data_IF_966560827595
#
_entry.id   IF_966560827595
#
_cell.length_a   1.000
_cell.length_b   1.000
_cell.length_c   1.000
_cell.angle_alpha   90.00
_cell.angle_beta   90.00
_cell.angle_gamma   90.00
#
_symmetry.space_group_name_H-M   'P 1'
#
loop_
_entity.id
_entity.type
_entity.pdbx_description
1 polymer ?
#
# COMPACT_ATOMS: atom_id res chain seq x y z
N UNK A 1 10.26 3.03 -8.07
CA UNK A 1 9.43 2.67 -7.81
C UNK A 1 8.40 2.64 -8.33
N UNK A 2 7.51 1.90 -8.61
CA UNK A 2 5.91 1.92 -9.44
C UNK A 2 4.70 1.69 -8.36
N UNK A 3 3.54 2.34 -8.70
CA UNK A 3 2.66 1.80 -7.53
C UNK A 3 1.59 1.35 -8.64
N UNK A 4 0.70 0.28 -8.33
CA UNK A 4 -0.02 -0.06 -8.90
C UNK A 4 -1.74 0.17 -8.34
N UNK A 5 -2.72 0.33 -8.82
CA UNK A 5 -3.69 0.46 -8.18
C UNK A 5 -4.79 -0.45 -8.69
N UNK A 6 -5.47 -1.38 -7.67
CA UNK A 6 -6.17 -1.93 -7.71
C UNK A 6 -7.82 -1.16 -8.20
N UNK A 7 -8.43 -1.83 -9.18
CA UNK A 7 -9.79 -0.60 -9.38
C UNK A 7 -10.55 -1.83 -10.22
N UNK A 8 -11.78 -1.08 -10.42
CA UNK A 8 -12.61 -2.00 -11.22
C UNK A 8 -13.51 -1.00 -11.99
N UNK A 9 -14.43 -1.44 -13.02
CA UNK A 9 -15.34 -1.06 -14.06
C UNK A 9 -16.26 0.09 -13.14
N UNK A 10 -16.47 -0.54 -12.30
CA UNK A 10 -17.87 -0.03 -11.12
C UNK A 10 -17.56 1.05 -10.21
N UNK A 11 -15.73 0.99 -9.81
CA UNK A 11 -15.38 2.07 -9.50
C UNK A 11 -14.39 3.08 -9.71
N UNK A 12 -14.02 2.79 -11.07
CA UNK A 12 -13.03 4.12 -11.82
C UNK A 12 -13.33 5.25 -12.03
N UNK A 13 -14.61 5.09 -12.33
CA UNK A 13 -15.01 6.62 -12.69
C UNK A 13 -15.65 7.15 -11.96
N UNK A 14 -15.39 7.03 -10.27
CA UNK A 14 -15.42 7.94 -9.29
C UNK A 14 -14.40 7.96 -8.26
N UNK A 15 -13.80 6.90 -7.69
CA UNK A 15 -12.41 6.44 -6.80
C UNK A 15 -11.10 6.43 -7.84
N UNK A 16 -11.32 6.06 -9.14
CA UNK A 16 -10.26 5.54 -9.62
C UNK A 16 -9.78 7.31 -10.67
N UNK A 17 -10.73 7.84 -10.40
CA UNK A 17 -10.73 9.00 -10.81
C UNK A 17 -10.19 10.78 -9.77
N UNK A 18 -10.59 9.88 -8.34
CA UNK A 18 -10.36 10.22 -7.61
C UNK A 18 -8.76 10.26 -7.45
N UNK A 19 -8.32 9.28 -7.41
CA UNK A 19 -6.65 8.71 -7.45
C UNK A 19 -5.87 9.96 -8.94
N UNK A 20 -6.71 9.58 -9.99
CA UNK A 20 -5.96 10.19 -11.60
C UNK A 20 -5.71 12.39 -10.82
N UNK A 21 -6.99 12.71 -10.38
CA UNK A 21 -7.24 13.99 -10.08
C UNK A 21 -6.88 14.37 -9.11
N UNK A 22 -6.01 13.29 -8.13
CA UNK A 22 -5.37 13.55 -6.61
C UNK A 22 -3.79 13.54 -6.82
N UNK A 23 -3.26 12.70 -5.80
CA UNK A 23 -2.14 11.98 -5.50
C UNK A 23 -1.19 11.37 -6.94
N UNK A 24 -2.23 10.39 -7.61
CA UNK A 24 -1.96 9.94 -8.48
C UNK A 24 -0.95 10.83 -9.53
N UNK A 25 -1.69 11.91 -9.66
CA UNK A 25 -1.10 13.14 -10.52
C UNK A 25 0.49 13.59 -9.70
N UNK A 26 0.52 14.17 -8.40
CA UNK A 26 1.57 14.25 -7.67
C UNK A 26 2.82 13.05 -8.11
N UNK A 27 2.29 11.99 -7.91
CA UNK A 27 3.16 10.17 -8.20
C UNK A 27 3.92 10.53 -9.47
N UNK A 28 3.15 10.88 -10.64
CA UNK A 28 3.57 10.91 -11.91
C UNK A 28 4.48 12.70 -11.85
N UNK A 29 4.10 13.68 -11.40
CA UNK A 29 5.01 14.66 -11.52
C UNK A 29 6.69 14.32 -10.49
N UNK A 30 6.62 13.20 -10.01
CA UNK A 30 7.38 13.09 -9.15
C UNK A 30 8.15 11.82 -9.41
N UNK A 31 7.93 11.07 -10.97
CA UNK A 31 8.68 10.31 -11.51
C UNK A 31 8.13 8.90 -10.95
N UNK A 32 7.38 9.14 -10.60
CA UNK A 32 6.52 7.43 -10.11
C UNK A 32 5.47 6.68 -10.82
N UNK A 33 5.97 6.10 -11.80
CA UNK A 33 4.70 5.41 -12.77
C UNK A 33 3.31 4.74 -11.55
N UNK A 34 1.84 5.25 -12.02
CA UNK A 34 0.82 4.67 -11.77
C UNK A 34 0.54 4.14 -12.66
N UNK A 35 0.03 2.66 -12.33
CA UNK A 35 -0.79 1.59 -12.80
C UNK A 35 -1.95 1.33 -12.64
N UNK A 36 -2.96 1.36 -13.45
CA UNK A 36 -4.41 0.72 -13.15
C UNK A 36 -4.45 -0.61 -13.73
N UNK A 37 -4.86 -1.22 -12.37
CA UNK A 37 -5.10 -2.88 -12.67
C UNK A 37 -6.53 -2.88 -12.86
N UNK A 38 -6.89 -2.88 -14.85
CA UNK A 38 -8.28 -2.99 -15.18
C UNK A 38 -7.90 -3.47 -16.29
N UNK A 39 -8.86 -4.44 -16.55
CA UNK A 39 -9.47 -4.77 -18.26
C UNK A 39 -10.55 -4.08 -18.94
N UNK A 40 -10.77 -3.20 -18.49
CA UNK A 40 -12.10 -3.05 -18.78
C UNK A 40 -11.92 -1.64 -19.14
N UNK A 41 -10.96 -0.42 -18.08
CA UNK A 41 -11.12 0.75 -18.13
C UNK A 41 -9.92 1.13 -18.57
N UNK A 42 -9.23 1.79 -19.85
CA UNK A 42 -7.83 2.15 -19.89
C UNK A 42 -7.68 3.53 -19.14
N UNK A 43 -6.92 3.19 -18.05
CA UNK A 43 -6.33 4.80 -17.74
C UNK A 43 -5.63 5.58 -18.83
N UNK A 44 -4.93 5.26 -19.77
CA UNK A 44 -4.45 6.05 -20.92
C UNK A 44 -4.99 7.27 -21.20
N UNK A 45 -6.34 6.74 -21.55
CA UNK A 45 -6.53 8.20 -21.70
C UNK A 45 -6.71 8.88 -20.93
N UNK A 46 -6.97 8.75 -19.88
CA UNK A 46 -6.65 9.72 -18.75
C UNK A 46 -5.00 10.08 -18.47
N UNK A 47 -3.98 9.92 -19.10
CA UNK A 47 -2.18 10.19 -18.80
C UNK A 47 -1.84 8.97 -18.14
N UNK A 48 -2.43 7.47 -17.96
CA UNK A 48 -2.05 7.08 -16.63
C UNK A 48 -1.75 5.41 -17.48
N UNK A 49 -1.25 4.31 -16.76
CA UNK A 49 -0.77 3.31 -17.20
C UNK A 49 -1.87 2.28 -17.31
N UNK A 50 -2.28 1.66 -18.17
CA UNK A 50 -3.10 0.60 -17.72
C UNK A 50 -2.42 -0.94 -17.71
N UNK A 51 -2.68 -1.76 -15.89
CA UNK A 51 -1.84 -3.50 -16.42
C UNK A 51 -3.26 -3.83 -16.92
N UNK A 52 -3.61 -4.20 -18.15
CA UNK A 52 -4.57 -5.66 -18.82
C UNK A 52 -4.76 -6.48 -17.45
N UNK A 53 -5.69 -6.59 -16.64
CA UNK A 53 -6.03 -7.65 -15.59
C UNK A 53 -7.14 -7.71 -15.60
N UNK A 54 -7.72 -9.18 -15.86
CA UNK A 54 -9.22 -9.11 -15.51
C UNK A 54 -9.40 -8.75 -14.58
N UNK A 55 -11.08 -8.65 -14.35
CA UNK A 55 -11.60 -8.29 -13.10
C UNK A 55 -11.83 -9.57 -12.38
N UNK A 56 -12.10 -9.72 -10.94
CA UNK A 56 -12.39 -11.07 -10.31
C UNK A 56 -13.83 -10.28 -9.43
N UNK A 57 -14.40 -11.41 -9.04
CA UNK A 57 -15.28 -10.93 -7.92
C UNK A 57 -14.35 -10.69 -6.77
N UNK A 58 -15.21 -10.58 -5.55
CA UNK A 58 -14.18 -10.12 -4.12
C UNK A 58 -13.25 -11.35 -3.60
N UNK A 59 -14.00 -12.65 -3.46
CA UNK A 59 -13.59 -13.51 -3.17
C UNK A 59 -12.02 -13.92 -4.03
N UNK A 60 -12.57 -13.46 -5.07
CA UNK A 60 -10.91 -14.02 -6.25
C UNK A 60 -10.12 -12.57 -6.61
N UNK A 61 -10.10 -11.73 -5.81
CA UNK A 61 -9.36 -10.45 -5.69
C UNK A 61 -7.97 -10.57 -6.15
N UNK A 62 -7.63 -11.86 -5.34
CA UNK A 62 -5.96 -11.92 -5.25
C UNK A 62 -5.49 -12.41 -6.27
N UNK A 63 -6.35 -12.81 -7.05
CA UNK A 63 -5.83 -12.96 -8.47
C UNK A 63 -4.97 -12.16 -9.36
N UNK A 64 -5.70 -10.85 -9.02
CA UNK A 64 -5.31 -9.46 -9.89
C UNK A 64 -4.11 -9.18 -8.92
N UNK A 65 -3.56 -9.22 -7.87
CA UNK A 65 -3.08 -8.84 -6.93
C UNK A 65 -1.53 -9.61 -7.56
N UNK A 66 -1.42 -11.21 -7.66
CA UNK A 66 -0.72 -11.85 -8.10
C UNK A 66 -0.37 -11.84 -9.50
N UNK A 67 -1.54 -11.53 -10.77
CA UNK A 67 -1.13 -11.15 -12.12
C UNK A 67 -0.34 -9.67 -12.16
N UNK A 68 -0.51 -8.92 -10.97
CA UNK A 68 0.04 -7.52 -11.19
C UNK A 68 1.37 -7.95 -10.28
N UNK A 69 2.05 -8.65 -9.54
CA UNK A 69 3.30 -8.65 -9.16
C UNK A 69 4.21 -9.59 -10.08
N UNK A 70 3.31 -10.89 -10.87
CA UNK A 70 3.46 -11.60 -12.22
C UNK A 70 4.11 -10.48 -13.55
N UNK A 71 3.63 -9.47 -13.53
CA UNK A 71 4.36 -8.01 -14.67
C UNK A 71 5.38 -7.73 -14.31
N UNK A 72 5.39 -7.31 -13.07
CA UNK A 72 6.41 -6.22 -12.29
C UNK A 72 7.69 -7.14 -11.98
N UNK A 73 7.23 -8.71 -12.01
CA UNK A 73 8.60 -9.63 -11.81
C UNK A 73 8.81 -9.40 -12.77
N UNK A 74 8.58 -9.97 -14.15
CA UNK A 74 8.84 -9.79 -15.89
C UNK A 74 9.41 -8.97 -16.00
N UNK A 75 9.22 -7.43 -15.71
CA UNK A 75 9.73 -5.94 -16.30
C UNK A 75 11.07 -5.88 -15.46
N UNK A 76 11.30 -6.38 -13.72
CA UNK A 76 12.71 -6.53 -13.30
C UNK A 76 12.92 -4.69 -13.48
N UNK A 77 12.65 -4.10 -13.34
CA UNK A 77 13.58 -2.24 -13.68
C UNK A 77 13.13 -1.52 -12.42
N UNK A 78 12.04 -1.87 -11.55
CA UNK A 78 11.93 -1.54 -10.57
C UNK A 78 12.55 -1.48 -9.36
N UNK A 79 12.99 -1.01 -8.31
CA UNK A 79 13.51 -1.32 -7.15
C UNK A 79 12.24 -1.04 -6.08
N UNK A 80 10.97 -0.58 -6.37
CA UNK A 80 10.11 -0.72 -5.36
C UNK A 80 8.63 -0.86 -5.83
N UNK A 81 7.72 -1.65 -5.54
CA UNK A 81 6.33 -1.96 -6.11
C UNK A 81 5.53 -2.00 -5.14
N UNK A 82 5.03 -0.93 -5.19
CA UNK A 82 3.35 -0.77 -4.02
C UNK A 82 2.23 -1.41 -4.71
N UNK A 83 1.27 -2.17 -4.13
CA UNK A 83 -0.25 -2.39 -4.30
C UNK A 83 -1.40 -1.01 -3.21
N UNK A 84 -2.12 -0.52 -4.03
CA UNK A 84 -2.77 0.11 -3.38
C UNK A 84 -4.09 -0.07 -3.91
N UNK A 85 -5.38 0.20 -3.50
CA UNK A 85 -6.39 0.25 -3.58
C UNK A 85 -7.01 1.44 -4.00
N UNK A 86 -8.08 1.75 -4.75
CA UNK A 86 -8.55 3.02 -5.55
C UNK A 86 -9.47 3.37 -4.46
N UNK A 87 -10.00 3.66 -3.28
CA UNK A 87 -10.28 4.15 -2.10
C UNK A 87 -8.84 4.54 -1.87
N UNK A 88 -8.04 4.29 -1.35
CA UNK A 88 -6.50 4.99 -0.93
C UNK A 88 -6.00 6.09 -1.45
N UNK A 89 -5.75 7.16 -0.56
CA UNK A 89 -4.71 8.41 -1.01
C UNK A 89 -3.49 7.65 -0.25
N UNK A 90 -2.16 8.30 -1.16
CA UNK A 90 -1.39 8.09 -0.78
C UNK A 90 -0.28 9.36 -0.69
N UNK A 91 0.08 9.67 -0.13
CA UNK A 91 1.09 10.91 0.35
C UNK A 91 2.43 10.95 -0.27
N UNK A 92 2.45 11.49 -1.36
CA UNK A 92 3.83 10.91 -2.37
C UNK A 92 5.41 11.06 -1.53
N UNK A 93 5.06 12.74 -1.23
CA UNK A 93 6.53 13.25 -0.40
C UNK A 93 6.78 12.25 0.21
N UNK A 94 5.94 12.24 1.70
CA UNK A 94 6.15 10.90 2.56
C UNK A 94 6.74 10.06 2.25
N UNK A 95 5.88 8.94 1.53
CA UNK A 95 5.98 8.08 1.33
C UNK A 95 7.61 7.77 0.53
N UNK A 96 7.83 8.56 -0.32
CA UNK A 96 9.47 8.97 -0.76
C UNK A 96 10.59 9.38 -0.03
N UNK A 97 10.04 10.02 0.96
CA UNK A 97 11.07 9.97 2.01
C UNK A 97 11.39 8.79 3.01
N UNK A 98 9.97 8.10 3.38
CA UNK A 98 10.45 6.66 3.26
C UNK A 98 11.15 5.67 2.73
N UNK A 99 10.92 6.18 1.87
CA UNK A 99 11.42 4.30 0.77
C UNK A 99 12.81 5.40 0.63
N UNK A 100 13.36 6.15 1.00
CA UNK A 100 14.81 6.52 0.63
C UNK A 100 15.48 6.14 1.26
N UNK A 101 15.47 5.44 2.67
CA UNK A 101 15.83 5.54 3.45
C UNK A 101 16.44 3.66 3.71
N UNK A 102 15.51 3.12 2.81
CA UNK A 102 15.37 1.25 2.22
C UNK A 102 16.23 1.27 1.69
N UNK A 103 16.53 0.36 2.11
CA UNK A 103 17.59 -0.96 1.09
C UNK A 103 16.50 -2.07 -0.04
N UNK A 104 16.37 -1.18 -1.21
CA UNK A 104 15.86 -2.74 -2.10
C UNK A 104 16.19 -3.60 -2.41
N UNK A 105 17.85 -3.90 -2.31
CA UNK A 105 18.51 -5.06 -2.22
C UNK A 105 18.24 -6.11 -0.77
N UNK A 106 17.47 -5.44 0.26
CA UNK A 106 17.22 -6.39 1.17
C UNK A 106 15.88 -7.10 0.79
N UNK A 107 15.62 -8.07 1.65
CA UNK A 107 14.08 -8.65 1.11
C UNK A 107 13.12 -7.81 2.49
N UNK A 108 12.78 -6.59 1.87
CA UNK A 108 11.84 -5.79 2.48
C UNK A 108 10.24 -6.31 2.27
N UNK A 109 8.99 -6.33 2.67
CA UNK A 109 7.73 -6.13 2.30
C UNK A 109 7.07 -4.92 3.79
N UNK A 110 6.93 -3.91 3.29
CA UNK A 110 6.74 -2.53 3.60
C UNK A 110 5.58 -2.47 3.98
N UNK A 111 4.58 -2.09 5.34
CA UNK A 111 3.16 -1.61 5.50
C UNK A 111 2.80 -1.58 6.53
N UNK A 112 1.48 -1.47 7.11
CA UNK A 112 0.94 -1.79 8.30
C UNK A 112 0.49 -3.56 8.46
N UNK A 113 0.99 -3.51 9.58
CA UNK A 113 0.78 -4.73 10.03
C UNK A 113 -0.38 -5.06 10.83
N UNK A 114 -0.73 -6.17 9.81
CA UNK A 114 -1.67 -6.98 10.68
C UNK A 114 -0.85 -8.39 11.53
N UNK A 115 -1.20 -8.59 12.84
CA UNK A 115 -1.35 -9.27 13.40
C UNK A 115 -2.54 -10.12 13.47
N UNK A 116 -2.92 -10.66 12.37
CA UNK A 116 -3.96 -11.82 12.46
C UNK A 116 -3.29 -13.14 12.82
N UNK A 117 -3.70 -13.93 13.63
CA UNK A 117 -3.61 -15.33 14.20
C UNK A 117 -3.51 -15.82 13.16
N UNK A 118 -3.62 -16.71 11.62
CA UNK A 118 -3.63 -17.05 10.86
C UNK A 118 -2.26 -17.18 9.96
N UNK A 119 -1.74 -16.23 9.82
CA UNK A 119 -0.77 -16.16 8.80
C UNK A 119 1.10 -16.56 9.19
N UNK A 120 1.69 -17.55 8.36
CA UNK A 120 2.96 -18.59 8.75
C UNK A 120 4.11 -17.32 8.87
N UNK A 121 3.85 -15.54 8.35
CA UNK A 121 4.36 -14.51 8.30
C UNK A 121 3.78 -13.36 9.01
N UNK A 122 4.17 -12.31 9.44
CA UNK A 122 3.17 -11.15 9.46
C UNK A 122 2.77 -10.45 8.26
N UNK A 123 1.65 -10.65 8.12
CA UNK A 123 1.03 -10.02 6.50
C UNK A 123 0.59 -8.44 6.87
N UNK A 124 1.17 -7.98 5.82
CA UNK A 124 1.00 -6.75 5.62
C UNK A 124 -0.43 -6.25 5.35
N UNK A 125 -1.45 -5.07 6.01
CA UNK A 125 -2.83 -4.98 5.59
C UNK A 125 -3.04 -4.81 4.15
N UNK A 126 -3.82 -5.15 3.55
CA UNK A 126 -4.30 -5.09 1.68
C UNK A 126 -4.50 -3.34 1.92
N UNK A 127 -5.42 -2.78 2.40
CA UNK A 127 -6.63 -1.86 2.51
C UNK A 127 -5.52 -0.30 2.36
N UNK A 128 -4.96 -0.10 3.41
CA UNK A 128 -3.63 0.56 3.53
C UNK A 128 -2.94 0.90 1.84
N UNK A 129 -2.32 -0.59 1.88
CA UNK A 129 -1.41 -0.87 0.91
C UNK A 129 0.13 -1.08 1.20
N UNK A 130 0.86 -2.36 0.41
CA UNK A 130 1.93 -2.67 0.85
C UNK A 130 2.99 -2.36 -0.29
N UNK A 131 4.12 -2.17 0.12
CA UNK A 131 5.43 -2.21 -0.63
C UNK A 131 6.60 -3.36 -0.94
N UNK A 132 6.77 -3.88 -1.76
CA UNK A 132 7.77 -5.01 -2.08
C UNK A 132 8.96 -4.49 -2.47
N UNK A 133 10.29 -4.48 -1.82
CA UNK A 133 11.25 -4.52 -2.65
C UNK A 133 11.35 -5.37 -3.70
N UNK A 134 12.17 -4.74 -4.75
CA UNK A 134 12.90 -5.96 -5.86
C UNK A 134 13.50 -7.05 -5.33
N UNK A 135 14.16 -6.51 -4.63
CA UNK A 135 15.39 -8.24 -3.71
C UNK A 135 13.75 -9.38 -3.38
N UNK A 136 12.74 -8.94 -2.36
CA UNK A 136 11.30 -9.73 -2.52
C UNK A 136 10.86 -10.09 -3.55
N UNK A 137 10.05 -9.20 -4.48
CA UNK A 137 9.57 -9.46 -6.05
C UNK A 137 10.30 -10.73 -6.56
N UNK A 138 11.71 -10.60 -6.38
CA UNK A 138 12.59 -11.77 -7.32
C UNK A 138 12.71 -12.76 -6.57
N UNK A 139 12.73 -13.41 -5.32
CA UNK A 139 13.11 -14.49 -4.54
C UNK A 139 11.47 -14.97 -4.74
N UNK A 140 10.01 -14.10 -4.32
CA UNK A 140 8.98 -15.01 -4.75
C UNK A 140 8.30 -14.77 -6.13
N UNK A 141 8.51 -14.18 -6.76
CA UNK A 141 8.07 -14.18 -8.58
C UNK A 141 8.11 -15.07 -9.33
N UNK A 142 9.36 -15.98 -8.75
CA UNK A 142 9.07 -17.75 -10.09
C UNK A 142 8.49 -18.69 -9.38
N UNK A 143 7.40 -18.08 -8.20
CA UNK A 143 6.44 -18.85 -7.87
C UNK A 143 4.82 -18.29 -7.42
N UNK A 144 4.88 -17.13 -7.91
CA UNK A 144 3.41 -15.92 -7.79
C UNK A 144 2.50 -16.91 -8.48
N UNK A 145 2.81 -17.48 -9.69
CA UNK A 145 1.49 -17.91 -10.81
C UNK A 145 1.09 -19.37 -9.91
N UNK A 146 2.48 -20.20 -9.27
CA UNK A 146 1.68 -21.35 -8.36
C UNK A 146 1.22 -21.13 -7.00
N UNK A 147 1.29 -19.84 -6.62
CA UNK A 147 0.90 -20.16 -5.17
C UNK A 147 -0.80 -19.07 -5.53
N UNK A 148 -1.00 -18.26 -7.00
CA UNK A 148 -2.11 -17.88 -7.45
C UNK A 148 -3.22 -19.24 -7.69
N UNK A 149 -2.45 -20.04 -8.37
CA UNK A 149 -3.42 -21.57 -8.79
C UNK A 149 -3.86 -22.31 -7.80
N UNK A 150 -3.18 -22.36 -6.45
CA UNK A 150 -3.04 -22.94 -5.29
C UNK A 150 -3.85 -22.97 -4.39
N UNK A 151 -5.02 -21.55 -4.53
CA UNK A 151 -5.75 -20.73 -3.91
C UNK A 151 -6.96 -21.33 -4.33
N UNK A 152 -8.20 -21.25 -3.52
CA UNK A 152 -9.70 -21.22 -4.21
C UNK A 152 -10.10 -19.75 -4.09
N UNK A 153 -10.18 -19.55 -2.99
CA UNK A 153 -10.51 -18.00 -2.53
C UNK A 153 -9.88 -17.40 -1.34
N UNK A 154 -9.73 -15.79 -1.54
CA UNK A 154 -9.00 -15.62 0.37
C UNK A 154 -8.40 -13.91 -0.18
N UNK A 155 -8.09 -13.16 1.03
CA UNK A 155 -7.70 -11.80 0.94
C UNK A 155 -6.04 -12.21 0.31
N UNK A 156 -5.82 -11.08 -0.50
CA UNK A 156 -4.83 -10.95 -1.32
C UNK A 156 -3.67 -10.89 -0.12
N UNK A 157 -3.88 -10.10 0.20
CA UNK A 157 -2.68 -9.66 1.17
C UNK A 157 -2.32 -11.02 2.70
N UNK A 158 -2.98 -11.99 2.64
CA UNK A 158 -3.20 -13.01 3.53
C UNK A 158 -1.93 -14.20 2.51
N UNK A 159 -2.62 -14.42 1.18
CA UNK A 159 -2.36 -15.28 0.28
C UNK A 159 -0.75 -15.22 -0.14
N UNK A 160 -0.46 -14.07 -0.23
CA UNK A 160 0.82 -13.19 -0.80
C UNK A 160 1.53 -13.61 0.61
N UNK A 161 1.28 -13.05 2.09
CA UNK A 161 2.19 -13.20 2.89
C UNK A 161 2.54 -14.70 3.22
N UNK A 162 1.32 -15.75 2.72
CA UNK A 162 1.55 -16.83 2.98
C UNK A 162 2.65 -17.43 2.09
N UNK A 163 2.36 -17.17 0.81
CA UNK A 163 2.91 -17.31 -0.70
C UNK A 163 4.62 -16.97 -0.37
N UNK A 164 4.80 -16.01 0.06
CA UNK A 164 6.09 -15.24 0.58
C UNK A 164 6.63 -16.48 1.70
N UNK A 165 5.83 -16.49 2.92
CA UNK A 165 6.45 -17.36 3.67
C UNK A 165 7.12 -18.96 3.74
N UNK A 166 6.21 -19.46 2.34
CA UNK A 166 6.45 -20.91 1.78
C UNK A 166 7.98 -20.49 1.02
N UNK A 167 8.37 -19.27 0.14
CA UNK A 167 9.41 -19.41 -0.28
C UNK A 167 10.26 -18.64 -0.01
N UNK A 168 10.36 -17.66 1.29
CA UNK A 168 11.42 -16.67 1.54
C UNK A 168 12.38 -17.75 2.57
N UNK A 169 13.71 -16.95 3.03
CA UNK A 169 14.58 -17.51 3.55
C UNK A 169 13.73 -17.65 5.48
N UNK A 170 14.06 -18.57 6.41
CA UNK A 170 13.66 -18.56 7.45
C UNK A 170 13.23 -17.49 7.99
N UNK A 171 14.93 -16.51 8.40
CA UNK A 171 14.60 -15.22 8.84
C UNK A 171 13.93 -14.11 8.73
N UNK A 172 13.26 -14.12 7.41
CA UNK A 172 12.05 -13.08 7.10
C UNK A 172 11.39 -12.96 7.98
N UNK A 173 10.98 -12.20 9.10
CA UNK A 173 9.71 -12.42 9.60
C UNK A 173 8.64 -11.81 9.20
N UNK A 174 8.15 -10.99 7.92
CA UNK A 174 7.01 -10.54 6.86
C UNK A 174 6.75 -9.09 7.07
N UNK A 175 5.91 -8.70 6.93
CA UNK A 175 5.89 -7.12 7.59
C UNK A 175 6.66 -6.25 8.51
N UNK A 176 6.75 -5.44 7.71
CA UNK A 176 7.71 -4.10 8.79
C UNK A 176 7.18 -2.55 8.36
N UNK A 177 6.94 -2.26 9.25
CA UNK A 177 6.30 -0.58 9.59
C UNK A 177 7.50 -0.36 8.01
N UNK A 178 6.74 0.95 8.00
CA UNK A 178 7.65 2.34 7.27
C UNK A 178 8.80 2.32 8.60
N UNK A 179 10.28 2.47 8.39
CA UNK A 179 10.59 3.35 8.97
C UNK A 179 10.68 4.82 9.32
N UNK A 180 9.74 5.41 10.25
CA UNK A 180 9.39 6.53 10.99
C UNK A 180 10.40 6.45 12.68
N UNK A 181 11.27 6.66 12.61
CA UNK A 181 11.97 6.27 13.82
C UNK A 181 10.83 6.79 15.03
N UNK A 182 10.58 5.97 15.88
CA UNK A 182 9.41 6.37 17.06
C UNK A 182 9.96 8.03 17.28
N UNK A 183 10.97 8.41 17.76
CA UNK A 183 11.44 9.51 18.12
C UNK A 183 11.44 10.23 17.11
N UNK A 184 11.32 10.10 15.66
CA UNK A 184 11.12 11.28 14.71
C UNK A 184 9.40 11.42 14.31
N UNK A 185 8.63 10.41 14.73
CA UNK A 185 7.37 10.48 15.08
C UNK A 185 6.94 11.41 16.21
N UNK A 186 7.74 11.01 17.06
CA UNK A 186 7.39 11.81 18.33
C UNK A 186 7.86 13.75 18.05
N UNK A 187 9.04 13.62 17.71
CA UNK A 187 9.61 14.70 17.03
C UNK A 187 9.16 15.91 16.16
N UNK A 188 8.35 14.89 15.37
CA UNK A 188 7.16 15.80 14.52
C UNK A 188 5.70 16.05 14.82
N UNK A 189 5.50 15.33 15.82
CA UNK A 189 4.25 16.18 16.68
C UNK A 189 4.34 16.68 17.88
N UNK A 190 5.32 16.58 18.52
CA UNK A 190 5.40 17.23 19.37
C UNK A 190 6.49 18.51 19.40
N UNK A 191 7.10 18.84 18.44
CA UNK A 191 8.11 19.71 18.18
C UNK A 191 8.93 19.76 19.11
N UNK A 192 9.42 18.37 19.95
CA UNK A 192 10.25 18.49 20.90
C UNK A 192 11.50 17.39 20.68
N UNK A 193 12.97 17.74 20.64
CA UNK A 193 13.89 17.04 20.32
C UNK A 193 13.49 15.38 21.38
N UNK A 194 13.75 14.03 21.05
CA UNK A 194 13.46 12.83 22.14
C UNK A 194 14.73 12.40 22.09
N UNK A 195 15.19 12.43 23.67
CA UNK A 195 16.80 11.88 23.99
C UNK A 195 16.74 10.79 24.30
N UNK A 196 16.44 9.82 24.47
CA UNK A 196 16.79 8.39 25.04
C UNK A 196 15.99 7.45 24.61
N UNK A 197 16.14 6.03 24.93
CA UNK A 197 15.43 5.04 24.47
C UNK A 197 13.63 4.91 25.88
N UNK A 198 13.01 5.66 25.46
CA UNK A 198 11.55 5.64 25.96
C UNK A 198 10.94 4.98 25.11
N UNK A 199 9.44 4.09 25.56
CA UNK A 199 8.71 3.23 24.91
C UNK A 199 7.45 4.62 24.45
N UNK A 200 6.92 4.21 23.23
CA UNK A 200 5.69 5.06 23.13
C UNK A 200 4.65 5.14 24.30
N UNK A 201 4.12 3.97 24.94
CA UNK A 201 3.36 4.01 25.81
C UNK A 201 3.80 4.97 26.81
N UNK A 202 4.93 5.03 27.22
CA UNK A 202 5.41 6.03 28.63
C UNK A 202 5.49 7.78 27.82
N UNK A 203 5.54 8.15 26.82
CA UNK A 203 5.47 9.44 25.84
C UNK A 203 4.00 9.78 25.76
N UNK A 204 3.02 8.66 25.77
CA UNK A 204 1.54 9.28 25.47
C UNK A 204 0.91 8.34 26.60
N UNK A 205 0.51 9.28 27.39
CA UNK A 205 -0.48 9.08 28.11
C UNK A 205 -1.94 9.32 27.75
N UNK A 206 -3.23 9.01 27.95
CA UNK A 206 -4.31 9.04 26.62
C UNK A 206 -4.59 10.13 27.36
N UNK A 207 -4.87 11.44 26.48
CA UNK A 207 -5.64 12.72 27.03
C UNK A 207 -6.92 12.21 26.83
N UNK A 208 -8.14 12.19 27.52
CA UNK A 208 -9.21 11.85 27.60
C UNK A 208 -9.82 10.92 26.34
N UNK A 209 -10.96 10.64 26.58
CA UNK A 209 -12.06 9.55 25.32
C UNK A 209 -12.16 10.59 23.55
N UNK A 210 -11.28 11.01 23.48
CA UNK A 210 -11.24 11.61 21.92
C UNK A 210 -10.31 10.58 21.35
N UNK A 211 -10.95 10.09 20.13
CA UNK A 211 -10.07 9.27 19.18
C UNK A 211 -9.42 10.34 18.23
N UNK A 212 -8.06 10.73 18.23
CA UNK A 212 -7.14 11.51 17.46
C UNK A 212 -6.58 10.66 16.29
N UNK A 213 -6.81 10.97 15.25
CA UNK A 213 -5.88 10.28 14.22
C UNK A 213 -4.88 10.57 14.18
N UNK A 214 -4.10 9.70 15.41
CA UNK A 214 -2.38 9.89 15.48
C UNK A 214 -1.71 8.67 15.17
N UNK A 215 -1.87 8.36 14.31
CA UNK A 215 -0.31 6.98 13.78
C UNK A 215 -0.45 7.47 12.38
N UNK A 216 0.97 8.07 11.92
CA UNK A 216 1.43 8.23 10.74
C UNK A 216 1.18 7.17 10.03
N UNK A 217 1.10 5.82 10.23
CA UNK A 217 0.36 4.85 9.26
C UNK A 217 -0.79 5.41 8.83
N UNK A 218 -1.39 6.18 9.24
CA UNK A 218 -2.94 6.17 8.82
C UNK A 218 -2.50 7.84 8.42
N UNK A 219 -1.59 8.93 8.09
CA UNK A 219 -0.44 9.62 7.28
C UNK A 219 -0.67 9.23 5.97
N UNK A 220 -0.20 8.22 5.48
CA UNK A 220 0.69 7.46 4.42
C UNK A 220 -0.53 7.09 3.40
N UNK A 221 -1.74 6.79 3.90
CA UNK A 221 -2.70 5.69 3.20
C UNK A 221 -4.03 6.71 3.53
N UNK A 222 -4.87 7.08 3.40
CA UNK A 222 -6.07 7.82 3.75
C UNK A 222 -6.95 6.78 3.16
N UNK A 223 -8.46 6.53 3.03
CA UNK A 223 -9.52 6.47 2.69
C UNK A 223 -10.23 7.34 1.87
N UNK A 224 -10.48 7.25 0.32
CA UNK A 224 -11.78 8.11 -0.31
C UNK A 224 -13.07 7.58 -0.12
N UNK A 225 -13.40 8.69 -0.18
CA UNK A 225 -15.05 8.26 -0.35
C UNK A 225 -15.65 9.35 -1.63
N UNK A 226 -16.10 9.21 -2.43
CA UNK A 226 -16.76 10.02 -3.07
C UNK A 226 -18.32 10.14 -2.68
N UNK A 227 -18.91 11.27 -2.52
CA UNK A 227 -20.11 11.78 -2.64
C UNK A 227 -20.89 12.18 -4.22
N UNK A 228 -22.05 12.15 -4.63
CA UNK A 228 -22.30 12.50 -6.26
C UNK A 228 -22.54 14.25 -5.89
N UNK A 229 -21.50 14.34 -7.22
CA UNK A 229 -21.19 16.05 -7.29
C UNK A 229 -19.64 16.51 -7.22
N UNK A 230 -19.05 16.17 -8.17
CA UNK A 230 -17.36 17.20 -8.13
C UNK A 230 -16.39 17.23 -7.31
N UNK A 231 -16.71 16.50 -6.23
CA UNK A 231 -16.00 16.99 -4.80
C UNK A 231 -15.32 15.44 -3.81
N UNK A 232 -13.96 15.42 -4.13
CA UNK A 232 -13.31 14.56 -2.80
C UNK A 232 -13.52 14.78 -1.96
N UNK A 233 -13.57 13.30 -1.33
CA UNK A 233 -13.60 13.35 0.43
C UNK A 233 -12.68 12.31 1.00
N UNK A 234 -11.43 13.04 1.58
CA UNK A 234 -10.41 12.02 2.24
C UNK A 234 -10.90 12.18 3.68
N UNK A 235 -11.33 10.64 3.96
CA UNK A 235 -11.68 10.21 5.61
C UNK A 235 -11.11 9.77 6.47
N UNK A 236 -9.87 10.19 7.55
CA UNK A 236 -9.78 9.43 8.59
C UNK A 236 -10.59 9.24 9.58
N UNK A 237 -11.13 8.24 9.63
CA UNK A 237 -12.13 7.75 10.83
C UNK A 237 -12.87 9.31 11.75
N UNK A 238 -12.29 10.10 11.88
CA UNK A 238 -13.26 11.31 12.38
C UNK A 238 -13.26 12.90 11.67
N UNK A 239 -12.26 12.57 10.64
CA UNK A 239 -12.11 14.05 9.72
C UNK A 239 -12.20 13.73 8.37
N UNK A 240 -12.98 14.99 7.73
CA UNK A 240 -13.41 15.23 6.22
C UNK A 240 -12.45 15.93 5.33
N UNK A 241 -11.85 15.76 4.42
CA UNK A 241 -10.91 17.32 3.65
C UNK A 241 -11.60 16.79 2.63
N UNK A 242 -11.92 18.24 2.30
CA UNK A 242 -13.02 18.30 1.07
C UNK A 242 -12.11 19.17 0.27
N UNK A 243 -11.89 18.39 -1.23
CA UNK A 243 -11.74 19.30 -2.34
C UNK A 243 -12.06 19.36 -3.30
N UNK A 244 -12.22 20.63 -3.92
CA UNK A 244 -12.92 21.66 -4.82
C UNK A 244 -11.79 21.59 -5.95
#
# INVERSE_FOLDING_TARGET
MAIFVLTSSKTFYDRGRAVIDTWGRVAEERGIPVYFASSVVPAEKYGFLTLDIPETDYEHIYQRTFLALEHFHKLNHYDWIMKVDDDTYVNVDQLLKAITEEDPNQLRLLGHMDSGPAAPIHSCFGGPGYILSKKLLNAVGPYLAKCRHSASEGAEDVLLAECIGRHKPQWFDGCLPFRSDVKDVVEDLTGMPVNGYETVDQLMQPIGNEHKCINLEAALLMSIESNAGDTIHIVCRQYTWVFK
#
